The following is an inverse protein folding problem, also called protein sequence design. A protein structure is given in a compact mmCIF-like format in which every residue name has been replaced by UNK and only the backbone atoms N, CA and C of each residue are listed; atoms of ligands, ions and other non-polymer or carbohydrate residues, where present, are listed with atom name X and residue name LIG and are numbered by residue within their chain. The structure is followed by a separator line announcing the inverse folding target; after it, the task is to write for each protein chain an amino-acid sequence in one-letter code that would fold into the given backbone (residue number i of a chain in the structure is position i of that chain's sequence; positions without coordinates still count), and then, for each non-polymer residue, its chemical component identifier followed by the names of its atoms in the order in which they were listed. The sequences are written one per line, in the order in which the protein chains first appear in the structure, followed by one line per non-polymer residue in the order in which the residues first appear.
data_IF_995175066788
#
_entry.id   IF_995175066788
#
_cell.length_a   1.000
_cell.length_b   1.000
_cell.length_c   1.000
_cell.angle_alpha   90.00
_cell.angle_beta   90.00
_cell.angle_gamma   90.00
#
_symmetry.space_group_name_H-M   'P 1'
#
loop_
_entity.id
_entity.type
_entity.pdbx_description
1 polymer ?
#
# COMPACT_ATOMS: atom_id res chain seq x y z
N UNK A 1 0.15 -7.82 43.23
CA UNK A 1 -0.95 -8.11 42.90
C UNK A 1 -0.98 -8.13 41.13
N UNK A 2 -0.96 -8.90 40.49
CA UNK A 2 -0.55 -9.32 39.06
C UNK A 2 -1.91 -9.08 38.15
N UNK A 3 -1.93 -7.88 37.71
CA UNK A 3 -3.12 -7.22 37.22
C UNK A 3 -2.92 -8.47 35.46
N UNK A 4 -3.46 -9.53 35.78
CA UNK A 4 -3.53 -10.49 34.27
C UNK A 4 -4.07 -9.76 33.18
N UNK A 5 -3.63 -9.62 32.02
CA UNK A 5 -4.03 -9.12 30.50
C UNK A 5 -4.16 -10.02 29.55
N UNK A 6 -5.50 -10.79 30.05
CA UNK A 6 -6.29 -11.82 29.41
C UNK A 6 -6.50 -11.20 28.05
N UNK A 7 -6.20 -11.98 27.06
CA UNK A 7 -6.70 -11.36 25.50
C UNK A 7 -5.82 -10.79 24.67
N UNK A 8 -4.58 -10.42 24.33
CA UNK A 8 -3.88 -10.06 23.15
C UNK A 8 -4.18 -10.75 22.36
N UNK A 9 -4.70 -11.44 21.30
CA UNK A 9 -4.55 -12.22 20.57
C UNK A 9 -3.60 -12.35 19.36
N UNK A 10 -3.07 -10.76 19.12
CA UNK A 10 -1.88 -10.64 18.05
C UNK A 10 -0.68 -9.54 18.65
N UNK A 11 0.28 -10.29 17.79
CA UNK A 11 1.59 -9.68 18.47
C UNK A 11 1.84 -8.09 17.62
N UNK A 12 2.22 -7.18 18.19
CA UNK A 12 2.77 -5.80 17.80
C UNK A 12 2.62 -4.59 19.39
N UNK A 13 2.31 -3.42 18.45
CA UNK A 13 2.41 -2.55 19.76
C UNK A 13 1.00 -2.12 20.10
N UNK A 14 0.10 -3.39 20.46
CA UNK A 14 -0.64 -3.45 21.77
C UNK A 14 -1.82 -2.19 21.23
N UNK A 15 -1.42 -1.23 20.50
CA UNK A 15 -2.54 -0.19 20.21
C UNK A 15 -3.51 -0.65 19.32
N UNK A 16 -3.58 -1.53 18.63
CA UNK A 16 -5.62 -2.18 17.17
C UNK A 16 -5.44 -3.63 18.00
N UNK A 17 -7.10 -3.50 18.19
CA UNK A 17 -7.75 -4.50 18.59
C UNK A 17 -7.95 -5.33 17.52
N UNK A 18 -7.69 -5.20 16.70
CA UNK A 18 -7.55 -5.79 15.22
C UNK A 18 -6.70 -5.47 14.17
N UNK A 19 -5.53 -6.87 13.89
CA UNK A 19 -4.38 -6.18 12.75
C UNK A 19 -5.26 -6.53 11.48
N UNK A 20 -5.04 -5.50 10.48
CA UNK A 20 -6.16 -5.15 9.32
C UNK A 20 -4.38 -6.05 8.64
N UNK A 21 -5.46 -7.04 7.61
CA UNK A 21 -4.48 -7.47 6.66
C UNK A 21 -4.45 -6.77 5.45
N UNK A 22 -2.64 -6.04 5.13
CA UNK A 22 -2.68 -4.75 4.55
C UNK A 22 -1.90 -5.09 3.73
N UNK A 23 -2.45 -5.26 2.61
CA UNK A 23 -1.45 -5.68 1.12
C UNK A 23 -1.30 -4.94 0.35
N UNK A 24 0.10 -4.01 0.19
CA UNK A 24 0.24 -2.80 -0.17
C UNK A 24 0.87 -3.00 -1.81
N UNK A 25 0.93 -4.41 -2.31
CA UNK A 25 1.40 -4.55 -4.04
C UNK A 25 0.22 -4.22 -4.79
N UNK A 26 -1.04 -4.89 -4.97
CA UNK A 26 -2.14 -4.96 -5.65
C UNK A 26 -3.25 -4.58 -5.09
N UNK A 27 -3.73 -2.97 -5.15
CA UNK A 27 -4.69 -2.34 -4.98
C UNK A 27 -5.78 -2.93 -4.75
N UNK A 28 -7.11 -2.75 -4.38
CA UNK A 28 -8.42 -3.25 -4.56
C UNK A 28 -8.84 -2.56 -6.03
N UNK A 29 -9.29 -3.00 -7.20
CA UNK A 29 -9.99 -2.28 -8.63
C UNK A 29 -8.92 -1.82 -9.80
N UNK A 30 -9.68 -1.90 -10.71
CA UNK A 30 -8.94 -1.49 -11.79
C UNK A 30 -8.50 -0.18 -12.12
N UNK A 31 -7.70 0.08 -12.51
CA UNK A 31 -7.45 2.11 -12.90
C UNK A 31 -8.08 1.82 -14.55
N UNK A 32 -8.76 3.54 -14.59
CA UNK A 32 -9.68 3.63 -15.57
C UNK A 32 -8.67 3.84 -16.85
N UNK A 33 -9.35 3.98 -18.05
CA UNK A 33 -8.31 3.94 -19.17
C UNK A 33 -7.99 5.49 -19.17
N UNK A 34 -8.42 6.58 -18.64
CA UNK A 34 -7.73 8.01 -18.88
C UNK A 34 -6.50 7.62 -17.75
N UNK A 35 -6.23 7.10 -16.88
CA UNK A 35 -5.42 6.36 -15.80
C UNK A 35 -3.64 6.82 -16.58
N UNK A 36 -2.71 7.63 -16.38
CA UNK A 36 -1.45 7.67 -17.15
C UNK A 36 -0.83 6.52 -17.33
N UNK A 37 -1.31 5.45 -16.40
CA UNK A 37 -0.69 4.21 -15.61
C UNK A 37 -1.36 2.73 -16.92
N UNK A 38 -2.46 3.29 -16.96
CA UNK A 38 -3.12 2.46 -17.65
C UNK A 38 -2.74 1.78 -18.43
N UNK A 39 -2.46 1.81 -19.39
CA UNK A 39 -1.41 1.28 -21.09
C UNK A 39 0.22 0.93 -19.95
N UNK A 40 0.74 1.24 -19.25
CA UNK A 40 1.65 0.48 -18.45
C UNK A 40 1.32 -0.69 -17.70
N UNK A 41 0.40 -1.23 -17.02
CA UNK A 41 -0.15 -1.91 -15.94
C UNK A 41 -1.63 -2.67 -16.57
N UNK A 42 -1.98 -2.69 -17.56
CA UNK A 42 -2.71 -3.38 -17.89
C UNK A 42 -4.46 -2.73 -17.34
N UNK A 43 -4.48 -1.66 -17.29
CA UNK A 43 -5.44 -1.28 -15.92
C UNK A 43 -5.48 -2.16 -14.17
N UNK A 44 -4.34 -2.39 -14.05
CA UNK A 44 -3.78 -2.77 -12.76
C UNK A 44 -3.33 -1.63 -11.98
N UNK A 45 -4.17 -1.33 -10.67
CA UNK A 45 -3.71 -0.69 -9.84
C UNK A 45 -2.68 -0.69 -8.63
N UNK A 46 -1.34 -0.33 -9.47
CA UNK A 46 -0.50 -1.17 -8.49
C UNK A 46 0.40 -0.07 -7.54
N UNK A 47 0.48 -0.35 -6.17
CA UNK A 47 0.79 0.60 -5.33
C UNK A 47 2.33 0.83 -5.45
N UNK A 48 2.87 -0.74 -4.90
CA UNK A 48 4.17 -0.63 -5.06
C UNK A 48 5.08 -0.19 -6.51
N UNK A 49 4.46 0.07 -6.74
CA UNK A 49 5.44 1.03 -8.10
C UNK A 49 5.81 2.55 -7.96
N UNK A 50 7.56 2.65 -7.75
CA UNK A 50 7.83 4.07 -7.12
C UNK A 50 8.46 4.40 -8.67
N UNK A 51 8.55 5.28 -8.80
CA UNK A 51 9.43 6.22 -9.88
C UNK A 51 10.78 6.36 -9.21
N UNK A 52 11.97 5.99 -9.74
CA UNK A 52 13.23 6.29 -9.73
C UNK A 52 13.00 8.18 -9.65
N UNK A 53 14.50 8.62 -8.83
CA UNK A 53 14.58 10.47 -9.07
C UNK A 53 14.80 10.62 -10.37
N UNK A 54 15.33 9.87 -10.63
CA UNK A 54 15.74 10.28 -12.92
C UNK A 54 14.72 10.35 -13.53
N UNK A 55 14.04 9.22 -13.42
CA UNK A 55 12.40 9.18 -13.98
C UNK A 55 11.41 10.79 -13.76
N UNK A 56 11.61 10.88 -12.42
CA UNK A 56 10.71 11.84 -11.77
C UNK A 56 11.38 13.39 -12.55
N UNK A 57 12.68 13.42 -12.59
CA UNK A 57 13.11 14.38 -13.23
C UNK A 57 12.96 14.84 -14.72
N UNK A 58 12.93 13.73 -15.66
CA UNK A 58 13.19 13.59 -17.18
C UNK A 58 11.70 13.70 -16.76
N UNK A 59 10.49 13.49 -16.43
CA UNK A 59 9.21 14.14 -16.29
C UNK A 59 8.81 15.42 -16.83
N UNK A 60 9.24 16.11 -15.52
CA UNK A 60 9.36 17.37 -15.36
C UNK A 60 9.76 18.12 -16.12
N UNK A 61 10.93 17.79 -17.60
CA UNK A 61 11.52 18.57 -18.33
C UNK A 61 12.39 19.60 -17.74
N UNK A 62 13.26 18.78 -16.71
CA UNK A 62 14.24 20.01 -15.88
C UNK A 62 15.81 19.76 -16.42
#
# INVERSE_FOLDING_TARGET
MLTNTADIKKKGAGVLRDKPSIHWKKDRGKDVESAPWFDTFGGERINDHHLTLAEKRAARGV
#
